data_IF_869982400105
#
_entry.id   IF_869982400105
#
_cell.length_a   1.000
_cell.length_b   1.000
_cell.length_c   1.000
_cell.angle_alpha   90.00
_cell.angle_beta   90.00
_cell.angle_gamma   90.00
#
_symmetry.space_group_name_H-M   'P 1'
#
loop_
_entity.id
_entity.type
_entity.pdbx_description
1 polymer ?
#
# COMPACT_ATOMS: atom_id res chain seq x y z
N UNK A 1 -33.16 3.24 37.27
CA UNK A 1 -31.68 2.34 36.88
C UNK A 1 -31.18 2.80 35.41
N UNK A 2 -30.50 3.48 35.25
CA UNK A 2 -29.68 3.88 33.95
C UNK A 2 -28.38 2.90 33.68
N UNK A 3 -28.96 1.96 32.59
CA UNK A 3 -27.89 0.57 32.80
C UNK A 3 -26.80 1.97 31.87
N UNK A 4 -25.50 2.10 32.20
CA UNK A 4 -24.59 2.88 31.86
C UNK A 4 -24.10 2.16 29.89
N UNK A 5 -24.31 2.63 28.74
CA UNK A 5 -24.06 2.21 27.77
C UNK A 5 -22.64 2.18 27.67
N UNK A 6 -21.60 1.54 28.13
CA UNK A 6 -20.27 1.25 27.53
C UNK A 6 -20.32 1.35 25.78
N UNK A 7 -20.02 2.81 25.59
CA UNK A 7 -19.69 3.11 24.55
C UNK A 7 -17.99 3.31 24.13
N UNK A 8 -17.42 1.77 24.38
CA UNK A 8 -16.40 1.28 23.98
C UNK A 8 -15.84 1.66 21.92
N UNK A 9 -16.74 2.39 21.49
CA UNK A 9 -16.28 2.96 20.38
C UNK A 9 -15.18 3.77 20.11
N UNK A 10 -13.93 3.21 19.69
CA UNK A 10 -12.62 4.01 20.14
C UNK A 10 -12.67 4.46 18.72
N UNK A 11 -12.75 5.68 18.43
CA UNK A 11 -12.37 6.44 16.93
C UNK A 11 -11.98 5.68 16.38
N UNK A 12 -12.52 5.03 15.32
CA UNK A 12 -11.36 4.53 14.25
C UNK A 12 -10.61 5.89 13.23
N UNK A 13 -9.47 5.62 13.23
CA UNK A 13 -7.94 6.60 12.59
C UNK A 13 -8.24 5.90 11.18
N UNK A 14 -8.07 7.29 10.47
CA UNK A 14 -7.86 6.80 8.82
C UNK A 14 -6.42 6.88 8.50
N UNK A 15 -6.01 5.99 7.85
CA UNK A 15 -4.24 6.01 7.51
C UNK A 15 -4.42 7.68 6.92
N UNK A 16 -3.28 8.54 7.34
CA UNK A 16 -2.92 9.78 6.95
C UNK A 16 -2.75 9.71 5.30
N UNK A 17 -3.60 11.20 4.84
CA UNK A 17 -3.51 10.78 2.73
C UNK A 17 -2.34 11.42 2.47
N UNK A 18 -1.43 11.98 3.30
CA UNK A 18 0.33 12.21 2.83
C UNK A 18 1.34 11.65 3.99
N UNK A 19 2.06 10.86 3.69
CA UNK A 19 3.61 10.49 4.40
C UNK A 19 4.84 11.32 3.84
N UNK A 20 5.24 11.50 4.16
CA UNK A 20 6.94 11.83 4.20
C UNK A 20 7.67 10.71 4.49
N UNK A 21 8.80 10.17 3.78
CA UNK A 21 9.32 8.90 3.26
C UNK A 21 10.38 9.76 4.50
N UNK A 22 11.14 10.23 3.18
CA UNK A 22 12.32 11.75 3.25
C UNK A 22 13.01 12.45 2.42
N UNK A 23 13.75 12.82 1.81
CA UNK A 23 13.75 14.00 1.25
C UNK A 23 13.43 14.07 -0.51
N UNK A 24 13.45 12.70 -0.70
CA UNK A 24 13.02 12.17 -2.28
C UNK A 24 11.96 11.75 -2.21
N UNK A 25 11.66 10.49 -1.56
CA UNK A 25 10.27 9.90 -1.49
C UNK A 25 9.12 10.73 -0.50
N UNK A 26 7.95 10.60 -0.98
CA UNK A 26 6.91 10.54 -0.24
C UNK A 26 5.87 9.71 -0.60
N UNK A 27 4.91 9.63 -0.24
CA UNK A 27 3.05 9.01 -0.35
C UNK A 27 2.00 9.63 -0.40
N UNK A 28 1.84 9.79 -1.27
CA UNK A 28 0.35 10.71 -1.64
C UNK A 28 -1.18 9.90 -2.06
N UNK A 29 -2.11 10.01 -1.14
CA UNK A 29 -3.29 8.95 -1.63
C UNK A 29 -3.55 9.19 -2.76
N UNK A 30 -3.49 8.30 -3.51
CA UNK A 30 -3.78 7.64 -4.70
C UNK A 30 -5.81 8.36 -5.22
N UNK A 31 -5.52 9.40 -6.34
CA UNK A 31 -6.86 9.98 -6.04
C UNK A 31 -6.88 10.11 -8.31
N UNK A 32 -8.20 10.25 -8.65
CA UNK A 32 -8.74 10.05 -9.54
C UNK A 32 -7.55 10.76 -11.20
N UNK A 33 -6.77 11.90 -10.46
CA UNK A 33 -6.43 12.83 -11.46
C UNK A 33 -4.87 11.62 -11.44
N UNK A 34 -4.92 11.26 -11.14
CA UNK A 34 -3.18 10.00 -10.93
C UNK A 34 -3.43 8.81 -11.98
N UNK A 35 -4.54 8.55 -12.60
CA UNK A 35 -5.28 7.20 -13.13
C UNK A 35 -4.77 7.16 -14.87
N UNK A 36 -4.59 8.24 -15.22
CA UNK A 36 -3.65 8.72 -16.91
C UNK A 36 -1.97 8.28 -16.40
N UNK A 37 -1.54 8.98 -15.05
CA UNK A 37 0.11 8.64 -15.42
C UNK A 37 0.07 7.03 -14.47
N UNK A 38 -0.76 6.77 -13.83
CA UNK A 38 -0.27 5.49 -12.94
C UNK A 38 -0.57 3.93 -13.99
N UNK A 39 -1.92 4.18 -15.22
CA UNK A 39 -2.02 3.80 -16.20
C UNK A 39 -0.73 3.45 -16.89
N UNK A 40 0.04 4.62 -17.34
CA UNK A 40 0.95 4.76 -18.39
C UNK A 40 2.09 4.08 -18.20
N UNK A 41 2.42 4.33 -16.63
CA UNK A 41 3.58 3.52 -16.16
C UNK A 41 3.26 2.55 -15.86
N UNK A 42 1.81 1.98 -15.67
CA UNK A 42 1.92 0.14 -15.49
C UNK A 42 2.18 -0.10 -17.09
N UNK A 43 1.22 0.41 -18.36
CA UNK A 43 1.41 -0.23 -19.72
C UNK A 43 3.05 -0.45 -19.77
N UNK A 44 3.99 0.90 -19.64
CA UNK A 44 5.32 0.84 -19.62
C UNK A 44 6.12 -0.33 -19.02
N UNK A 45 5.30 -0.67 -17.69
CA UNK A 45 6.19 -1.55 -17.32
C UNK A 45 5.50 -3.01 -17.30
N UNK A 46 4.40 -3.09 -17.94
CA UNK A 46 4.19 -5.08 -17.67
C UNK A 46 4.65 -5.84 -18.49
N UNK A 47 5.59 -6.05 -18.88
CA UNK A 47 6.66 -7.18 -19.05
C UNK A 47 7.34 -7.61 -17.59
N UNK A 48 7.92 -6.30 -17.12
CA UNK A 48 8.49 -6.65 -16.01
C UNK A 48 7.51 -6.76 -14.65
N UNK A 49 6.28 -6.30 -14.42
CA UNK A 49 4.98 -6.04 -13.47
C UNK A 49 4.47 -7.30 -13.34
N UNK A 50 4.55 -8.25 -14.89
CA UNK A 50 3.84 -9.54 -14.54
C UNK A 50 4.16 -10.97 -13.90
N UNK A 51 5.47 -10.65 -13.72
CA UNK A 51 5.93 -12.02 -13.17
C UNK A 51 5.63 -11.62 -11.37
N UNK A 52 5.47 -10.48 -11.24
CA UNK A 52 4.88 -10.61 -9.45
C UNK A 52 3.70 -10.18 -9.29
N UNK A 53 2.64 -9.36 -10.15
CA UNK A 53 1.29 -8.77 -10.18
C UNK A 53 0.73 -9.65 -10.42
N UNK A 54 -0.10 -10.85 -10.15
CA UNK A 54 -1.19 -11.89 -10.59
C UNK A 54 -2.59 -10.70 -11.05
N UNK A 55 -3.10 -9.68 -10.86
CA UNK A 55 -4.02 -8.87 -11.51
C UNK A 55 -3.11 -8.03 -12.53
N UNK A 56 -2.01 -7.67 -13.16
CA UNK A 56 -1.96 -7.02 -13.71
C UNK A 56 -2.53 -7.27 -15.33
N UNK A 57 -2.79 -8.29 -15.50
CA UNK A 57 -3.66 -8.55 -16.62
C UNK A 57 -5.58 -8.28 -16.56
N UNK A 58 -5.51 -8.02 -15.01
CA UNK A 58 -7.32 -7.31 -15.22
C UNK A 58 -7.25 -5.63 -15.65
N UNK A 59 -5.92 -5.05 -15.72
CA UNK A 59 -5.94 -3.98 -15.91
C UNK A 59 -5.38 -3.80 -17.16
N UNK A 60 -6.00 -3.68 -18.71
CA UNK A 60 -5.59 -3.31 -19.81
C UNK A 60 -6.40 -1.76 -20.22
N UNK A 61 -6.90 -1.18 -19.80
CA UNK A 61 -7.63 -0.04 -20.03
C UNK A 61 -7.41 1.22 -19.46
N UNK A 62 -7.52 2.34 -19.58
CA UNK A 62 -7.72 3.66 -18.29
C UNK A 62 -9.30 3.51 -17.61
N UNK A 63 -10.40 2.90 -18.45
CA UNK A 63 -11.50 3.23 -17.91
C UNK A 63 -11.10 1.60 -16.61
N UNK A 64 -10.95 0.95 -16.36
CA UNK A 64 -10.48 -0.49 -15.60
C UNK A 64 -9.19 -0.06 -14.52
N UNK A 65 -8.45 0.91 -14.73
CA UNK A 65 -7.59 1.62 -13.96
C UNK A 65 -8.51 2.57 -12.96
N UNK A 66 -9.06 3.33 -13.90
CA UNK A 66 -9.99 4.52 -13.04
C UNK A 66 -11.31 3.28 -12.36
N UNK A 67 -11.86 2.48 -12.62
CA UNK A 67 -12.76 1.74 -11.81
C UNK A 67 -12.14 0.84 -10.15
N UNK A 68 -10.18 0.55 -10.59
CA UNK A 68 -9.84 0.40 -9.78
C UNK A 68 -9.27 1.42 -8.75
N UNK A 69 -8.88 2.90 -8.90
CA UNK A 69 -9.13 3.78 -8.03
C UNK A 69 -10.00 4.05 -7.50
N UNK A 70 -11.23 4.08 -7.93
CA UNK A 70 -12.41 4.43 -7.60
C UNK A 70 -12.80 3.34 -6.08
N UNK A 71 -12.52 1.93 -6.48
CA UNK A 71 -12.27 1.08 -5.69
C UNK A 71 -11.73 1.28 -4.11
N UNK A 72 -10.30 1.83 -4.35
CA UNK A 72 -9.42 1.98 -3.49
C UNK A 72 -10.14 3.13 -2.41
N UNK A 73 -10.68 4.37 -3.90
CA UNK A 73 -11.10 4.97 -2.56
C UNK A 73 -11.94 5.08 -1.65
N UNK A 74 -13.30 4.57 -2.01
CA UNK A 74 -14.28 3.51 -1.43
C UNK A 74 -13.92 3.04 -0.24
N UNK A 75 -12.30 2.12 -0.09
CA UNK A 75 -12.20 1.29 0.81
C UNK A 75 -11.68 2.38 1.64
N UNK A 76 -11.10 3.33 1.25
CA UNK A 76 -9.83 4.21 2.17
C UNK A 76 -11.53 4.95 3.07
N UNK A 77 -12.81 5.32 2.72
CA UNK A 77 -13.99 5.58 3.31
C UNK A 77 -14.55 4.90 4.20
N UNK A 78 -14.60 3.26 4.09
CA UNK A 78 -14.89 2.94 4.81
C UNK A 78 -14.17 2.07 5.69
N UNK A 79 -12.67 2.68 6.04
CA UNK A 79 -11.58 2.59 6.92
C UNK A 79 -11.10 1.18 7.06
N UNK A 80 -10.99 0.50 5.35
CA UNK A 80 -10.46 -1.10 5.07
C UNK A 80 -9.33 -1.21 4.18
N UNK A 81 -8.57 0.65 3.84
CA UNK A 81 -7.49 0.23 3.47
C UNK A 81 -7.07 1.64 3.10
N UNK A 82 -5.70 1.71 2.19
CA UNK A 82 -5.52 3.28 1.09
C UNK A 82 -4.73 2.98 0.44
N UNK A 83 -5.01 3.19 -0.69
CA UNK A 83 -3.33 3.41 -1.75
C UNK A 83 -3.15 4.84 -1.79
N UNK A 84 -1.69 4.36 -1.95
CA UNK A 84 -0.85 5.98 -2.26
C UNK A 84 -0.11 5.78 -3.86
N UNK A 85 -0.03 6.63 -4.43
CA UNK A 85 0.91 6.83 -5.31
C UNK A 85 2.53 7.27 -4.90
N UNK A 86 3.63 6.32 -5.33
CA UNK A 86 5.09 6.41 -4.71
C UNK A 86 5.23 8.07 -5.71
N UNK A 87 5.77 8.66 -4.39
CA UNK A 87 6.54 9.98 -5.66
C UNK A 87 7.96 9.63 -5.26
N UNK A 88 8.54 10.03 -6.16
CA UNK A 88 9.89 10.34 -6.09
C UNK A 88 10.44 11.45 -7.06
N UNK A 89 10.86 12.88 -6.08
CA UNK A 89 11.14 14.10 -6.38
C UNK A 89 9.87 14.36 -7.11
N UNK A 90 9.05 14.39 -7.07
CA UNK A 90 7.48 14.43 -7.17
C UNK A 90 6.82 13.90 -8.64
N UNK A 91 7.33 12.78 -8.84
CA UNK A 91 7.17 12.04 -10.49
C UNK A 91 6.10 10.79 -9.62
N UNK A 92 5.09 10.29 -10.34
CA UNK A 92 4.96 8.68 -9.75
C UNK A 92 5.61 7.60 -10.31
N UNK A 93 6.07 7.04 -9.23
CA UNK A 93 7.40 5.96 -9.78
C UNK A 93 6.12 4.28 -9.49
N UNK A 94 5.47 4.32 -9.09
CA UNK A 94 5.25 3.02 -8.24
C UNK A 94 3.29 3.28 -7.41
N UNK A 95 2.91 2.19 -7.05
CA UNK A 95 2.01 2.14 -5.56
C UNK A 95 2.39 1.32 -4.78
N UNK A 96 2.06 2.11 -3.46
CA UNK A 96 2.32 1.33 -1.84
C UNK A 96 0.65 1.28 -1.21
N UNK A 97 0.11 0.11 -0.52
CA UNK A 97 -1.55 0.70 0.01
C UNK A 97 -1.11 -0.26 1.14
N UNK A 98 -2.26 0.50 2.16
CA UNK A 98 -2.19 -0.79 3.14
C UNK A 98 -3.80 -1.46 2.96
N UNK A 99 -4.10 -2.71 2.57
CA UNK A 99 -5.30 -3.62 2.51
C UNK A 99 -5.72 -3.93 3.79
N UNK A 100 -6.91 -4.97 3.89
CA UNK A 100 -7.75 -5.60 4.86
C UNK A 100 -7.26 -4.98 6.20
N UNK A 101 -7.34 -3.59 6.51
CA UNK A 101 -7.31 -3.59 7.95
C UNK A 101 -8.52 -3.75 8.63
N UNK A 102 -7.51 -4.25 9.56
CA UNK A 102 -8.76 -4.96 10.90
C UNK A 102 -8.13 -4.22 12.25
N UNK A 103 -9.11 -3.35 12.31
CA UNK A 103 -8.80 -2.48 13.82
C UNK A 103 -9.49 -3.01 14.68
N UNK A 104 -10.06 -4.43 14.49
CA UNK A 104 -10.45 -5.06 15.87
C UNK A 104 -9.07 -6.20 16.21
N UNK A 105 -8.93 -6.78 15.36
CA UNK A 105 -7.33 -7.74 14.94
C UNK A 105 -5.91 -6.87 15.07
N UNK A 106 -6.02 -5.51 15.18
CA UNK A 106 -4.95 -4.56 15.09
C UNK A 106 -4.48 -4.99 13.83
N UNK A 107 -4.27 -5.50 12.81
CA UNK A 107 -3.38 -5.87 11.60
C UNK A 107 -4.29 -4.95 10.45
N UNK A 108 -2.79 -5.46 9.54
CA UNK A 108 -3.09 -4.74 8.24
C UNK A 108 -2.38 -5.40 7.07
N UNK A 109 -2.63 -5.82 5.78
CA UNK A 109 -1.61 -6.01 4.70
C UNK A 109 -1.47 -4.97 4.29
N UNK A 110 -0.18 -5.41 2.77
CA UNK A 110 0.67 -4.53 2.48
C UNK A 110 0.90 -4.92 0.82
N UNK A 111 0.54 -4.06 0.12
CA UNK A 111 0.81 -4.35 -1.58
C UNK A 111 1.35 -3.32 -1.82
N UNK A 112 2.57 -3.39 -3.00
CA UNK A 112 3.10 -2.60 -3.21
C UNK A 112 3.31 -3.29 -5.24
N UNK A 113 4.47 -2.07 -5.60
CA UNK A 113 4.97 -2.30 -7.13
C UNK A 113 6.08 -0.79 -6.89
N UNK A 114 6.89 -1.19 -8.16
CA UNK A 114 7.64 -0.13 -8.38
C UNK A 114 8.11 -0.20 -9.70
N UNK A 115 8.16 0.57 -10.26
CA UNK A 115 8.94 0.59 -12.04
C UNK A 115 9.72 0.40 -12.25
N UNK A 116 10.28 -0.65 -12.72
CA UNK A 116 11.78 -1.21 -13.48
C UNK A 116 12.80 -0.31 -12.99
N UNK A 117 12.62 0.79 -13.53
CA UNK A 117 14.02 2.16 -13.88
C UNK A 117 14.13 2.27 -12.09
N UNK A 118 13.19 2.13 -11.35
CA UNK A 118 13.61 2.07 -9.72
C UNK A 118 13.36 0.96 -8.85
N UNK A 119 13.96 0.14 -9.48
CA UNK A 119 13.99 -1.62 -8.62
C UNK A 119 15.31 -1.89 -8.40
N UNK A 120 15.68 -2.10 -7.34
CA UNK A 120 16.84 -2.44 -6.56
C UNK A 120 17.74 -1.13 -5.72
N UNK A 121 16.53 -0.03 -5.16
CA UNK A 121 17.31 1.00 -5.06
C UNK A 121 16.69 1.09 -3.62
N UNK A 122 16.17 0.12 -2.81
CA UNK A 122 15.75 0.10 -1.78
C UNK A 122 14.63 1.44 -1.21
N UNK A 123 13.90 1.30 -2.31
CA UNK A 123 12.76 2.19 -2.43
C UNK A 123 11.54 1.43 -1.86
N UNK A 124 10.81 0.59 -2.08
CA UNK A 124 10.32 -0.51 -1.80
C UNK A 124 9.87 -0.88 -0.25
N UNK A 125 11.51 -1.00 0.53
CA UNK A 125 12.04 -1.15 1.88
C UNK A 125 12.16 0.79 2.52
N UNK A 126 12.33 1.10 2.14
CA UNK A 126 11.66 2.74 3.05
C UNK A 126 10.34 3.10 2.56
N UNK A 127 9.58 2.63 1.67
CA UNK A 127 7.94 3.30 1.68
C UNK A 127 7.56 2.55 2.97
N UNK A 128 7.98 0.80 3.02
CA UNK A 128 7.31 0.26 4.01
C UNK A 128 7.55 0.23 5.51
N UNK A 129 8.83 0.36 5.41
CA UNK A 129 9.16 1.14 6.77
C UNK A 129 8.83 2.00 7.37
N UNK A 130 8.35 3.05 6.38
CA UNK A 130 7.45 4.26 6.87
C UNK A 130 6.09 4.04 7.24
N UNK A 131 5.37 2.58 6.45
CA UNK A 131 4.62 2.66 6.52
C UNK A 131 3.68 2.10 8.23
N UNK A 132 4.79 1.12 8.60
CA UNK A 132 5.04 0.26 9.43
C UNK A 132 5.18 1.20 10.72
N UNK A 133 5.71 2.38 10.57
CA UNK A 133 5.95 3.32 11.59
C UNK A 133 4.58 4.11 11.80
N UNK A 134 4.06 4.46 10.88
CA UNK A 134 2.34 4.55 10.48
C UNK A 134 1.25 4.04 11.37
N UNK A 135 1.52 2.62 10.83
CA UNK A 135 0.42 1.74 11.56
C UNK A 135 0.55 1.60 12.98
N UNK A 136 1.79 1.90 13.23
CA UNK A 136 2.14 0.95 14.62
C UNK A 136 1.80 2.43 15.86
N UNK A 137 2.22 3.20 15.55
CA UNK A 137 2.57 4.86 16.05
C UNK A 137 1.27 5.66 15.95
N UNK A 138 0.45 5.60 14.80
CA UNK A 138 -0.71 6.46 14.31
C UNK A 138 -1.91 5.73 14.42
N UNK A 139 -2.02 4.36 14.07
CA UNK A 139 -3.03 4.21 13.80
C UNK A 139 -3.17 2.68 15.07
N UNK A 140 -2.18 2.63 15.36
CA UNK A 140 -2.18 2.06 16.94
C UNK A 140 -2.62 0.20 16.46
N UNK A 141 -1.82 -0.33 14.92
CA UNK A 141 -1.83 -1.48 15.08
C UNK A 141 -0.89 -2.19 15.73
N UNK A 142 -0.87 -3.37 15.24
CA UNK A 142 0.63 -3.91 16.01
C UNK A 142 1.12 -5.29 14.84
N UNK A 143 -0.22 -5.76 13.95
CA UNK A 143 0.65 -6.67 12.84
C UNK A 143 0.65 -6.28 11.54
N UNK A 144 1.96 -6.33 11.19
CA UNK A 144 1.82 -5.54 9.82
C UNK A 144 2.32 -7.34 8.92
N UNK A 145 1.45 -7.71 7.66
CA UNK A 145 1.58 -8.58 6.75
C UNK A 145 1.71 -8.54 5.19
N UNK A 146 3.21 -9.09 4.77
CA UNK A 146 3.54 -8.68 3.43
C UNK A 146 3.36 -10.21 3.09
N UNK A 147 2.64 -10.30 2.01
CA UNK A 147 2.42 -11.72 1.39
C UNK A 147 3.31 -11.37 0.19
N UNK A 148 4.00 -12.56 -0.52
CA UNK A 148 4.73 -12.18 -1.31
C UNK A 148 5.04 -14.31 -1.88
N UNK A 149 5.23 -14.81 -3.12
CA UNK A 149 5.63 -15.73 -3.46
C UNK A 149 7.21 -15.56 -2.98
N UNK A 150 7.13 -17.05 -2.84
CA UNK A 150 8.48 -17.34 -2.57
C UNK A 150 9.52 -17.40 -3.95
N UNK A 151 8.88 -17.20 -4.96
CA UNK A 151 9.75 -16.65 -6.16
C UNK A 151 10.21 -15.43 -6.52
N UNK A 152 8.89 -14.72 -5.58
CA UNK A 152 9.67 -12.92 -5.78
C UNK A 152 10.69 -12.54 -4.65
N UNK A 153 11.98 -12.77 -5.17
CA UNK A 153 13.00 -12.74 -4.31
C UNK A 153 13.49 -11.30 -3.81
N UNK A 154 13.23 -10.42 -4.56
CA UNK A 154 13.05 -8.79 -4.16
C UNK A 154 12.09 -8.66 -2.96
N UNK A 155 10.51 -8.74 -3.28
CA UNK A 155 9.84 -8.95 -1.69
C UNK A 155 10.00 -9.54 -0.60
N UNK A 156 10.80 -10.18 -0.88
CA UNK A 156 11.45 -11.55 0.20
C UNK A 156 12.72 -10.72 1.20
N UNK A 157 13.53 -10.07 0.46
CA UNK A 157 14.11 -9.19 0.34
C UNK A 157 13.96 -8.06 1.83
N UNK A 158 13.19 -7.40 0.86
CA UNK A 158 12.25 -6.25 1.85
C UNK A 158 11.45 -6.94 3.02
N UNK A 159 11.15 -8.14 3.25
CA UNK A 159 10.82 -8.15 4.47
C UNK A 159 11.84 -8.75 5.77
N UNK A 160 12.74 -9.52 4.95
CA UNK A 160 14.09 -9.83 5.68
C UNK A 160 14.62 -8.44 6.08
N UNK A 161 14.60 -7.43 5.22
CA UNK A 161 15.24 -5.98 5.49
C UNK A 161 14.11 -5.39 6.58
N UNK A 162 13.18 -5.67 6.89
CA UNK A 162 12.51 -5.07 7.77
C UNK A 162 12.42 -6.37 8.91
N UNK A 163 12.53 -7.20 8.99
CA UNK A 163 12.60 -7.85 10.03
C UNK A 163 11.28 -8.43 10.31
N UNK A 164 11.01 -8.56 9.54
CA UNK A 164 9.51 -9.15 9.20
C UNK A 164 10.09 -10.62 9.11
N UNK A 165 9.25 -11.12 10.17
CA UNK A 165 9.30 -12.89 10.56
C UNK A 165 8.70 -13.45 9.34
N UNK A 166 9.22 -15.04 8.83
CA UNK A 166 8.86 -15.38 7.82
C UNK A 166 7.66 -16.47 8.40
N UNK A 167 5.79 -16.53 7.58
CA UNK A 167 5.59 -17.71 8.00
C UNK A 167 4.83 -18.05 6.82
N UNK A 168 4.81 -19.35 6.82
CA UNK A 168 5.10 -20.60 5.42
C UNK A 168 3.31 -20.83 5.93
N UNK A 169 2.59 -20.60 4.71
CA UNK A 169 1.30 -21.64 5.06
C UNK A 169 1.11 -22.42 3.70
#
# INVERSE_FOLDING_TARGET
MAEGENDTGGDLTRPSPLLVVDNQLSLSILSLSDAKEVFKLVDENRIYLRKTLPWLDEVNSLDEQISYISHCISDYELYKGIMYSVLSDGDIIGTIGLNSIDYENRSCGVGYWVSEEFAGKGIATRCCSRLIDHCFNDLNLHRFVLEASVENIASCRVAEKLGLSLIHI
#
